data_IF_507819943636
#
_entry.id   IF_507819943636
#
_cell.length_a   1.000
_cell.length_b   1.000
_cell.length_c   1.000
_cell.angle_alpha   90.00
_cell.angle_beta   90.00
_cell.angle_gamma   90.00
#
_symmetry.space_group_name_H-M   'P 1'
#
loop_
_entity.id
_entity.type
_entity.pdbx_description
1 polymer ?
#
# COMPACT_ATOMS: atom_id res chain seq x y z
N UNK A 1 -34.67 12.54 -1.91
CA UNK A 1 -34.06 13.86 -1.15
C UNK A 1 -34.76 13.77 0.20
N UNK A 2 -34.13 13.13 1.37
CA UNK A 2 -34.36 13.30 2.86
C UNK A 2 -32.99 13.25 3.78
N UNK A 3 -32.84 14.43 4.30
CA UNK A 3 -31.66 14.63 5.64
C UNK A 3 -29.88 14.62 4.55
N UNK A 4 -30.39 16.07 4.19
CA UNK A 4 -28.66 16.67 3.94
C UNK A 4 -28.11 16.56 5.11
N UNK A 5 -27.56 15.36 5.95
CA UNK A 5 -27.06 15.04 7.20
C UNK A 5 -25.51 15.12 6.91
N UNK A 6 -24.52 15.73 6.95
CA UNK A 6 -23.18 14.76 6.93
C UNK A 6 -22.89 13.75 7.53
N UNK A 7 -22.40 13.16 6.84
CA UNK A 7 -22.28 11.64 7.47
C UNK A 7 -20.77 11.49 8.08
N UNK A 8 -20.54 11.26 9.38
CA UNK A 8 -19.71 11.03 9.69
C UNK A 8 -18.77 9.99 9.70
N UNK A 9 -17.55 9.57 9.62
CA UNK A 9 -17.03 8.41 9.05
C UNK A 9 -15.41 8.72 10.03
N UNK A 10 -14.93 7.54 10.46
CA UNK A 10 -13.92 8.46 11.61
C UNK A 10 -12.90 7.42 10.72
N UNK A 11 -11.76 8.00 9.93
CA UNK A 11 -10.64 7.62 9.72
C UNK A 11 -9.70 7.42 9.90
N UNK A 12 -8.67 6.37 10.40
CA UNK A 12 -7.68 5.91 11.37
C UNK A 12 -6.54 5.63 9.99
N UNK A 13 -6.15 6.59 8.91
CA UNK A 13 -5.41 6.47 7.68
C UNK A 13 -3.71 8.10 7.47
N UNK A 14 -3.19 7.70 6.88
CA UNK A 14 -2.76 8.20 6.39
C UNK A 14 -3.83 9.24 5.14
N UNK A 15 -3.94 10.44 5.03
CA UNK A 15 -4.56 11.68 4.34
C UNK A 15 -3.75 12.18 2.93
N UNK A 16 -4.34 12.68 1.90
CA UNK A 16 -3.71 13.28 1.29
C UNK A 16 -4.36 14.89 1.08
N UNK A 17 -4.16 15.89 1.21
CA UNK A 17 -4.90 16.96 1.47
C UNK A 17 -4.67 17.52 -0.09
N UNK A 18 -5.81 17.53 -0.88
CA UNK A 18 -5.67 17.81 -2.47
C UNK A 18 -7.30 18.51 -2.36
N UNK A 19 -7.52 19.88 -2.25
CA UNK A 19 -8.80 20.56 -2.87
C UNK A 19 -9.43 20.40 -3.40
N UNK A 20 -8.15 20.97 -4.99
CA UNK A 20 -8.39 20.78 -6.74
C UNK A 20 -9.10 19.40 -7.08
N UNK A 21 -7.67 18.05 -6.87
CA UNK A 21 -8.52 16.93 -7.58
C UNK A 21 -9.82 16.48 -6.34
N UNK A 22 -10.15 16.64 -5.57
CA UNK A 22 -11.34 16.81 -4.72
C UNK A 22 -12.70 17.75 -5.43
N UNK A 23 -12.72 18.67 -5.83
CA UNK A 23 -13.88 19.32 -6.75
C UNK A 23 -13.74 18.78 -7.94
N UNK A 24 -12.72 18.14 -8.90
CA UNK A 24 -12.50 17.48 -9.83
C UNK A 24 -13.82 16.34 -9.69
N UNK A 25 -12.94 15.41 -9.33
CA UNK A 25 -14.38 14.01 -8.62
C UNK A 25 -15.24 14.69 -8.16
N UNK A 26 -15.72 15.78 -7.30
CA UNK A 26 -17.07 15.67 -6.62
C UNK A 26 -17.39 17.06 -6.74
N UNK A 27 -17.53 17.93 -8.17
CA UNK A 27 -18.47 18.71 -8.52
C UNK A 27 -19.12 19.77 -8.03
N UNK A 28 -20.47 18.89 -7.52
CA UNK A 28 -21.39 19.45 -7.18
C UNK A 28 -21.67 19.09 -5.66
N UNK A 29 -19.89 19.12 -4.76
CA UNK A 29 -19.78 19.24 -3.91
C UNK A 29 -20.46 20.32 -3.07
N UNK A 30 -21.14 20.51 -2.26
CA UNK A 30 -21.22 22.29 -2.18
C UNK A 30 -20.85 22.42 -0.21
N UNK A 31 -19.80 23.47 -0.35
CA UNK A 31 -19.64 23.65 1.36
C UNK A 31 -21.01 24.57 2.30
N UNK A 32 -21.03 24.28 2.84
CA UNK A 32 -21.85 25.05 3.98
C UNK A 32 -20.96 26.65 3.86
N UNK A 33 -21.40 27.47 3.18
CA UNK A 33 -21.02 29.35 3.55
C UNK A 33 -21.59 29.54 4.98
N UNK A 34 -20.88 30.72 5.33
CA UNK A 34 -21.44 31.53 6.72
C UNK A 34 -21.89 32.49 5.51
N UNK A 35 -22.16 33.20 4.51
CA UNK A 35 -22.68 33.68 3.85
C UNK A 35 -23.88 33.04 3.11
N UNK A 36 -24.96 33.41 4.36
CA UNK A 36 -26.31 32.97 3.65
C UNK A 36 -27.16 34.50 3.72
N UNK A 37 -26.59 35.35 2.42
CA UNK A 37 -27.28 36.25 1.94
C UNK A 37 -27.81 36.16 0.72
N UNK A 38 -28.81 36.11 0.68
CA UNK A 38 -30.33 36.20 -0.08
C UNK A 38 -29.71 35.32 -1.33
N UNK A 39 -30.83 34.65 -1.74
CA UNK A 39 -31.53 33.75 -3.15
C UNK A 39 -30.92 34.79 -3.83
N UNK A 40 -30.17 34.26 -4.83
CA UNK A 40 -29.29 34.55 -6.13
C UNK A 40 -28.14 34.05 -6.55
N UNK A 41 -26.90 34.15 -5.48
CA UNK A 41 -25.88 33.40 -5.92
C UNK A 41 -26.06 32.27 -6.45
N UNK A 42 -25.53 32.02 -7.68
CA UNK A 42 -25.01 30.86 -7.66
C UNK A 42 -24.02 30.50 -7.29
N UNK A 43 -23.51 29.72 -6.15
CA UNK A 43 -22.31 29.02 -5.43
C UNK A 43 -21.13 29.08 -6.21
N UNK A 44 -20.45 29.91 -6.79
CA UNK A 44 -19.34 29.61 -7.53
C UNK A 44 -18.40 29.00 -6.97
N UNK A 45 -18.38 27.37 -7.37
CA UNK A 45 -17.50 26.67 -7.14
C UNK A 45 -15.89 27.31 -7.89
N UNK A 46 -16.07 28.08 -8.22
CA UNK A 46 -14.47 28.49 -9.07
C UNK A 46 -13.63 28.80 -8.24
N UNK A 47 -12.46 27.89 -8.17
CA UNK A 47 -11.44 27.98 -7.33
C UNK A 47 -10.98 29.35 -7.50
N UNK A 48 -10.82 30.43 -6.50
CA UNK A 48 -9.89 31.52 -6.47
C UNK A 48 -8.52 31.07 -7.23
N UNK A 49 -8.39 31.45 -8.55
CA UNK A 49 -6.86 31.00 -8.84
C UNK A 49 -6.12 31.61 -7.48
N UNK A 50 -6.13 32.65 -7.39
CA UNK A 50 -4.95 33.25 -6.08
C UNK A 50 -4.96 32.45 -5.24
N UNK A 51 -5.48 31.53 -4.97
CA UNK A 51 -5.38 30.53 -3.55
C UNK A 51 -4.16 29.02 -3.55
N UNK A 52 -3.60 28.97 -5.26
CA UNK A 52 -2.93 27.90 -5.79
C UNK A 52 -1.57 28.05 -5.53
N UNK A 53 -1.42 29.40 -4.90
CA UNK A 53 0.58 30.30 -4.89
C UNK A 53 -0.18 31.60 -4.12
N UNK A 54 -0.53 31.76 -2.71
CA UNK A 54 -0.18 32.65 -1.97
C UNK A 54 1.06 32.34 -1.73
N UNK A 55 2.47 33.70 -2.22
CA UNK A 55 3.11 33.58 -1.40
C UNK A 55 3.54 34.24 -0.18
N UNK A 56 2.24 33.88 0.58
CA UNK A 56 2.15 34.30 1.85
C UNK A 56 3.08 34.15 2.52
N UNK A 57 3.82 34.67 3.64
CA UNK A 57 4.35 34.41 4.80
C UNK A 57 3.57 33.88 5.89
N UNK A 58 3.19 32.13 6.33
CA UNK A 58 2.38 31.60 6.65
C UNK A 58 2.53 32.24 8.34
N UNK A 59 3.83 32.85 9.10
CA UNK A 59 4.89 33.73 9.88
C UNK A 59 3.64 34.63 9.99
N UNK A 60 3.29 35.48 9.02
CA UNK A 60 2.68 36.78 8.93
C UNK A 60 0.96 36.81 9.12
N UNK A 61 0.35 35.23 9.45
CA UNK A 61 -0.98 35.29 9.64
C UNK A 61 -1.18 35.83 10.93
N UNK A 62 -2.37 36.25 10.89
CA UNK A 62 -2.79 37.20 12.00
C UNK A 62 -3.90 36.07 12.94
N UNK A 63 -4.40 36.16 14.39
CA UNK A 63 -5.33 35.08 14.85
C UNK A 63 -6.37 35.78 13.88
N UNK A 64 -6.61 36.90 13.87
CA UNK A 64 -7.71 37.11 12.80
C UNK A 64 -8.11 36.66 11.78
N UNK A 65 -6.75 35.80 11.00
CA UNK A 65 -7.28 35.23 9.89
C UNK A 65 -7.15 34.16 9.94
N UNK A 66 -6.65 33.48 11.08
CA UNK A 66 -6.98 32.07 11.63
C UNK A 66 -8.78 31.58 11.56
N UNK A 67 -9.18 32.77 12.11
CA UNK A 67 -10.71 32.45 12.17
C UNK A 67 -11.81 32.55 11.29
N UNK A 68 -10.95 33.28 9.75
CA UNK A 68 -11.64 33.19 8.56
C UNK A 68 -11.35 31.90 7.94
N UNK A 69 -10.13 31.09 8.10
CA UNK A 69 -9.80 30.12 7.72
C UNK A 69 -11.06 28.70 7.94
N UNK A 70 -11.13 27.99 7.64
CA UNK A 70 -12.19 27.04 6.99
C UNK A 70 -11.58 25.64 8.18
N UNK A 71 -12.63 25.29 8.89
CA UNK A 71 -11.85 24.75 10.32
C UNK A 71 -11.66 23.01 9.53
N UNK A 72 -11.98 22.94 8.10
CA UNK A 72 -11.95 21.91 7.46
C UNK A 72 -10.91 22.02 5.85
N UNK A 73 -10.57 20.56 5.94
CA UNK A 73 -9.80 20.62 4.47
C UNK A 73 -10.27 19.31 3.53
N UNK A 74 -10.25 19.68 2.39
CA UNK A 74 -10.86 18.34 1.58
C UNK A 74 -9.47 17.43 1.37
N UNK A 75 -9.87 16.26 1.01
CA UNK A 75 -8.60 15.23 0.49
C UNK A 75 -9.06 13.87 0.61
N UNK A 76 -8.08 13.05 0.50
CA UNK A 76 -8.30 11.91 0.43
C UNK A 76 -7.59 10.61 1.06
N UNK A 77 -8.48 9.84 1.73
CA UNK A 77 -8.14 8.37 2.48
C UNK A 77 -7.04 7.95 1.97
N UNK A 78 -5.70 7.73 2.22
CA UNK A 78 -4.97 6.58 1.23
C UNK A 78 -5.31 4.71 1.49
N UNK A 79 -6.11 4.99 3.03
CA UNK A 79 -6.44 3.41 2.95
C UNK A 79 -7.43 3.00 2.59
N UNK A 80 -8.35 3.79 3.42
CA UNK A 80 -10.28 3.95 2.70
C UNK A 80 -10.78 3.91 1.12
N UNK A 81 -10.23 4.95 0.33
CA UNK A 81 -9.76 5.15 -0.66
C UNK A 81 -10.98 6.18 -0.95
N UNK A 82 -11.32 7.00 -0.23
CA UNK A 82 -12.88 7.78 -0.80
C UNK A 82 -11.76 9.37 -0.23
N UNK A 83 -12.76 10.10 -0.76
CA UNK A 83 -12.05 11.31 -1.25
C UNK A 83 -13.68 12.05 -0.29
N UNK A 84 -13.30 12.71 1.20
CA UNK A 84 -13.42 13.45 2.38
C UNK A 84 -13.21 14.36 2.42
N UNK A 85 -13.92 15.24 3.80
CA UNK A 85 -13.54 16.45 4.35
C UNK A 85 -13.24 15.75 5.75
N UNK A 86 -12.04 16.66 5.96
CA UNK A 86 -11.35 16.28 7.23
C UNK A 86 -11.24 17.81 8.07
N UNK A 87 -11.34 17.09 9.45
CA UNK A 87 -11.07 18.34 10.34
C UNK A 87 -9.87 18.65 10.92
N UNK A 88 -9.75 20.35 10.74
CA UNK A 88 -8.15 20.83 11.35
C UNK A 88 -6.97 20.00 11.90
N UNK A 89 -8.30 19.92 13.31
CA UNK A 89 -7.82 19.94 14.75
C UNK A 89 -7.08 18.36 14.76
N UNK A 90 -8.50 17.42 13.94
CA UNK A 90 -7.63 15.82 13.72
C UNK A 90 -6.46 15.46 12.52
N UNK A 91 -6.01 16.73 11.99
CA UNK A 91 -4.94 16.20 11.09
C UNK A 91 -3.75 16.21 12.05
N UNK A 92 -2.29 15.23 11.83
CA UNK A 92 -0.73 15.56 12.66
C UNK A 92 0.11 15.43 11.06
N UNK A 93 0.82 15.89 11.58
CA UNK A 93 2.21 15.88 10.37
C UNK A 93 2.61 14.63 10.52
N UNK A 94 3.09 13.89 9.20
CA UNK A 94 3.63 12.01 9.27
C UNK A 94 4.61 11.46 10.16
N UNK A 95 4.39 10.97 10.83
CA UNK A 95 6.01 10.23 11.08
C UNK A 95 6.59 9.27 10.57
N UNK A 96 7.65 9.61 9.63
CA UNK A 96 7.88 8.94 8.84
C UNK A 96 8.93 7.78 9.68
N UNK A 97 9.11 6.71 9.01
CA UNK A 97 9.69 5.39 9.67
C UNK A 97 11.09 5.07 8.42
N UNK A 98 12.06 5.56 8.26
CA UNK A 98 12.63 5.68 6.89
C UNK A 98 13.63 4.01 7.05
N UNK A 99 14.13 3.67 8.61
CA UNK A 99 14.10 2.55 8.78
C UNK A 99 13.45 1.00 8.28
N UNK A 100 12.24 1.52 7.59
CA UNK A 100 11.67 0.12 7.51
C UNK A 100 12.20 -0.53 6.16
N UNK A 101 12.83 0.40 5.48
CA UNK A 101 12.87 0.00 3.73
C UNK A 101 14.54 -1.03 4.62
N UNK A 102 14.97 -0.45 5.64
CA UNK A 102 16.16 -1.83 5.99
C UNK A 102 16.01 -3.04 6.52
N UNK A 103 14.78 -3.28 6.64
CA UNK A 103 14.45 -4.35 8.14
C UNK A 103 13.81 -5.07 6.35
N UNK A 104 13.38 -5.07 5.30
CA UNK A 104 12.97 -6.05 4.19
C UNK A 104 13.69 -6.72 3.84
N UNK A 105 13.61 -8.01 4.03
CA UNK A 105 14.02 -8.84 2.89
C UNK A 105 14.22 -9.26 1.87
N UNK A 106 15.27 -8.48 1.82
CA UNK A 106 15.63 -8.08 -0.03
C UNK A 106 16.86 -8.69 -0.63
N UNK A 107 17.63 -8.83 -1.34
CA UNK A 107 18.83 -9.08 -1.23
C UNK A 107 19.68 -7.35 -1.76
N UNK A 108 20.79 -7.43 -1.13
CA UNK A 108 21.34 -5.55 -0.48
C UNK A 108 21.61 -5.71 -2.20
N UNK A 109 22.21 -6.10 -3.42
CA UNK A 109 22.24 -5.42 -4.48
C UNK A 109 20.81 -5.09 -5.37
N UNK A 110 19.89 -6.20 -5.10
CA UNK A 110 18.69 -5.05 -5.21
C UNK A 110 17.83 -3.84 -4.95
N UNK A 111 18.51 -3.71 -3.61
CA UNK A 111 18.00 -2.96 -2.63
C UNK A 111 18.73 -1.45 -3.25
N UNK A 112 20.37 -1.95 -3.36
CA UNK A 112 21.02 -0.79 -4.24
C UNK A 112 20.61 -0.22 -5.28
N UNK A 113 20.04 -0.88 -6.21
CA UNK A 113 19.47 -0.55 -7.62
C UNK A 113 17.89 0.01 -7.36
N UNK A 114 17.13 -0.43 -6.26
CA UNK A 114 16.11 0.50 -5.97
C UNK A 114 15.90 1.53 -5.34
N UNK A 115 17.26 1.62 -4.60
CA UNK A 115 17.50 2.85 -3.81
C UNK A 115 18.04 4.24 -4.74
N UNK A 116 18.78 3.18 -5.91
CA UNK A 116 19.50 4.19 -6.89
C UNK A 116 18.54 4.90 -8.42
N UNK A 117 17.70 4.01 -8.14
CA UNK A 117 16.70 4.40 -9.48
C UNK A 117 15.74 5.18 -9.03
N UNK A 118 15.04 5.10 -7.46
CA UNK A 118 14.01 5.96 -6.83
C UNK A 118 14.51 7.04 -6.56
N UNK A 119 15.80 6.84 -6.37
CA UNK A 119 16.44 8.38 -5.77
C UNK A 119 16.71 9.39 -7.60
N UNK A 120 17.10 8.70 -8.40
CA UNK A 120 17.49 9.52 -9.76
C UNK A 120 16.02 10.00 -10.10
N UNK A 121 14.66 9.21 -10.08
CA UNK A 121 13.54 9.53 -10.16
C UNK A 121 12.69 10.70 -9.30
N UNK A 122 13.06 10.24 -8.39
CA UNK A 122 12.65 10.88 -7.63
C UNK A 122 13.34 12.81 -6.87
N UNK A 123 15.18 12.94 -7.33
CA UNK A 123 15.27 13.95 -7.63
C UNK A 123 15.36 14.76 -9.33
N UNK A 124 14.76 15.64 -9.15
CA UNK A 124 14.59 16.30 -10.35
C UNK A 124 15.32 17.07 -11.09
N UNK A 125 16.46 16.83 -10.55
CA UNK A 125 17.96 17.81 -10.78
C UNK A 125 18.93 16.99 -11.48
N UNK A 126 18.61 15.82 -12.38
CA UNK A 126 19.21 15.22 -13.18
C UNK A 126 19.71 16.63 -14.69
N UNK A 127 20.43 17.34 -14.63
CA UNK A 127 20.62 18.14 -15.92
C UNK A 127 20.86 17.44 -17.09
N UNK A 128 20.52 15.88 -17.34
CA UNK A 128 20.56 15.24 -18.37
C UNK A 128 19.52 14.07 -18.08
N UNK A 129 18.72 13.96 -18.38
CA UNK A 129 17.54 13.41 -18.46
C UNK A 129 18.06 11.92 -19.88
N UNK A 130 18.35 10.89 -19.63
CA UNK A 130 17.99 9.76 -20.61
C UNK A 130 16.78 9.40 -21.24
N UNK A 131 16.26 10.32 -22.03
CA UNK A 131 14.56 10.44 -22.43
C UNK A 131 14.86 9.27 -23.53
N UNK A 132 13.87 8.69 -23.76
CA UNK A 132 13.46 7.87 -25.00
C UNK A 132 13.52 8.57 -26.72
N UNK A 133 13.17 8.09 -27.66
CA UNK A 133 13.37 9.03 -29.09
C UNK A 133 12.29 9.79 -29.01
N UNK A 134 11.08 9.12 -28.42
CA UNK A 134 9.74 9.73 -27.96
C UNK A 134 8.98 10.43 -27.09
N UNK A 135 9.07 11.82 -26.93
CA UNK A 135 8.89 12.54 -26.00
C UNK A 135 7.60 12.22 -25.41
N UNK A 136 7.87 11.89 -23.95
CA UNK A 136 6.94 11.49 -22.49
C UNK A 136 6.34 9.76 -22.63
N UNK A 137 7.79 9.19 -23.44
CA UNK A 137 7.83 7.68 -22.95
C UNK A 137 8.96 7.66 -22.22
N UNK A 138 9.05 6.12 -21.44
CA UNK A 138 10.14 6.00 -20.68
C UNK A 138 10.77 7.04 -19.44
N UNK A 139 9.75 7.74 -19.30
CA UNK A 139 9.73 8.60 -18.24
C UNK A 139 9.59 8.11 -16.38
N UNK A 140 8.52 6.64 -16.72
CA UNK A 140 8.45 6.16 -15.44
C UNK A 140 9.06 5.12 -14.86
N UNK A 141 9.14 4.99 -13.26
CA UNK A 141 10.46 3.79 -13.17
C UNK A 141 9.16 2.49 -12.46
N UNK A 142 9.21 1.38 -13.87
CA UNK A 142 8.26 0.19 -13.17
C UNK A 142 8.80 -0.61 -12.09
N UNK A 143 8.64 -1.28 -11.28
CA UNK A 143 9.19 -2.42 -10.63
C UNK A 143 8.33 -3.42 -10.18
N UNK A 144 8.74 -4.65 -10.93
CA UNK A 144 8.18 -6.02 -10.30
C UNK A 144 8.65 -6.37 -9.56
N UNK A 145 7.84 -6.98 -8.69
CA UNK A 145 8.02 -7.50 -6.95
C UNK A 145 7.30 -8.85 -7.49
N UNK A 146 7.87 -9.94 -7.00
CA UNK A 146 7.50 -11.24 -7.58
C UNK A 146 7.88 -12.33 -6.95
N UNK A 147 6.95 -13.65 -6.57
CA UNK A 147 7.43 -14.68 -6.01
C UNK A 147 6.65 -15.33 -4.40
N UNK A 148 6.54 -16.05 -4.01
CA UNK A 148 5.43 -16.58 -2.89
C UNK A 148 4.87 -15.66 -2.36
N UNK A 149 3.23 -15.65 -1.82
CA UNK A 149 2.72 -15.37 -0.82
C UNK A 149 3.28 -14.97 0.50
N UNK A 150 3.16 -13.80 1.23
CA UNK A 150 3.83 -13.61 2.62
C UNK A 150 5.50 -13.66 2.50
N UNK A 151 5.92 -13.36 1.78
CA UNK A 151 7.60 -12.56 1.92
C UNK A 151 8.17 -11.78 1.71
N UNK A 152 7.18 -10.77 2.04
CA UNK A 152 7.18 -9.14 2.27
C UNK A 152 7.41 -8.25 0.93
N UNK A 153 6.41 -8.67 -0.18
CA UNK A 153 6.64 -8.23 -1.36
C UNK A 153 5.93 -6.30 -1.31
N UNK A 154 4.52 -6.27 -0.65
CA UNK A 154 3.93 -5.28 -0.33
C UNK A 154 4.64 -4.62 1.09
N UNK A 155 5.39 -5.01 1.92
CA UNK A 155 6.39 -4.44 2.83
C UNK A 155 7.82 -3.59 2.25
N UNK A 156 7.70 -4.38 0.78
CA UNK A 156 9.06 -3.32 0.34
C UNK A 156 8.53 -2.02 -0.27
N UNK A 157 7.11 -1.85 -0.73
CA UNK A 157 6.70 -1.29 -1.27
C UNK A 157 6.46 0.17 -0.06
N UNK A 158 5.31 -0.50 0.72
CA UNK A 158 5.55 0.20 1.92
C UNK A 158 6.72 0.78 2.60
N UNK A 159 8.15 0.38 2.75
CA UNK A 159 9.52 0.73 3.58
C UNK A 159 10.03 1.71 2.72
N UNK A 160 9.57 1.30 0.98
CA UNK A 160 10.81 2.61 0.26
C UNK A 160 9.52 3.79 0.46
N UNK A 161 8.11 3.52 0.47
CA UNK A 161 7.48 4.99 0.90
C UNK A 161 7.89 5.88 1.92
N UNK A 162 8.23 4.87 2.89
CA UNK A 162 8.74 6.15 4.47
C UNK A 162 10.28 6.11 3.53
N UNK A 163 11.07 5.37 3.07
CA UNK A 163 12.29 6.01 3.18
C UNK A 163 12.77 7.04 1.74
N UNK A 164 11.67 7.05 1.13
CA UNK A 164 11.15 8.61 -0.01
C UNK A 164 10.80 9.38 0.99
N UNK A 165 9.88 9.00 1.65
CA UNK A 165 8.98 10.12 2.29
C UNK A 165 7.56 11.03 1.27
N UNK A 166 7.68 9.70 0.57
CA UNK A 166 6.30 9.95 -0.23
C UNK A 166 5.19 9.01 0.08
N UNK A 167 4.00 9.60 -0.25
CA UNK A 167 2.89 8.82 0.08
C UNK A 167 2.85 7.50 -0.70
N UNK A 168 1.89 6.33 -0.58
CA UNK A 168 2.10 5.13 -0.69
C UNK A 168 0.55 5.25 -1.38
N UNK A 169 0.21 5.09 -2.62
CA UNK A 169 -1.01 4.93 -3.37
C UNK A 169 -1.96 3.33 -3.65
N UNK A 170 -1.72 2.67 -2.91
CA UNK A 170 -1.80 1.20 -3.10
C UNK A 170 -3.58 0.64 -3.84
N UNK A 171 -3.60 -0.24 -4.81
CA UNK A 171 -4.81 -0.14 -5.38
C UNK A 171 -4.59 -1.44 -5.90
N UNK A 172 -5.37 -2.61 -5.34
CA UNK A 172 -5.90 -4.25 -5.78
C UNK A 172 -5.68 -4.14 -7.28
N UNK A 173 -5.54 -5.34 -8.09
CA UNK A 173 -5.75 -5.43 -9.00
C UNK A 173 -7.44 -5.96 -9.11
N UNK A 174 -7.71 -6.86 -8.11
CA UNK A 174 -9.04 -7.10 -7.83
C UNK A 174 -10.24 -5.82 -8.22
N UNK A 175 -9.84 -4.44 -7.94
CA UNK A 175 -10.65 -3.76 -7.76
C UNK A 175 -10.75 -2.68 -9.30
N UNK A 176 -9.81 -2.95 -9.90
CA UNK A 176 -9.86 -2.84 -10.93
C UNK A 176 -10.82 -3.50 -12.37
N UNK A 177 -11.65 -2.79 -13.20
CA UNK A 177 -12.70 -3.02 -13.90
C UNK A 177 -12.44 -4.31 -15.01
N UNK A 178 -12.97 -5.14 -15.35
CA UNK A 178 -13.45 -6.45 -15.76
C UNK A 178 -13.60 -5.56 -17.80
N UNK A 179 -13.64 -4.62 -18.06
CA UNK A 179 -14.16 -4.05 -19.15
C UNK A 179 -12.93 -2.99 -19.43
N UNK A 180 -12.74 -3.06 -20.74
CA UNK A 180 -11.35 -2.55 -21.17
C UNK A 180 -11.44 -0.92 -21.28
N UNK A 181 -12.63 -0.69 -22.04
CA UNK A 181 -13.33 0.94 -21.92
C UNK A 181 -13.01 1.65 -20.17
N UNK A 182 -13.84 0.63 -19.42
CA UNK A 182 -14.24 1.50 -18.18
C UNK A 182 -12.33 1.15 -17.12
N UNK A 183 -11.52 0.00 -17.69
CA UNK A 183 -10.18 0.14 -17.19
C UNK A 183 -9.37 0.99 -17.99
N UNK A 184 -9.48 1.39 -18.74
CA UNK A 184 -8.90 2.58 -19.60
C UNK A 184 -8.72 3.65 -18.91
N UNK A 185 -10.19 4.42 -18.28
CA UNK A 185 -10.66 5.36 -17.49
C UNK A 185 -10.20 5.35 -16.35
N UNK A 186 -10.29 4.10 -15.75
CA UNK A 186 -10.00 4.34 -13.99
C UNK A 186 -8.20 4.14 -14.18
N UNK A 187 -7.49 3.80 -15.16
CA UNK A 187 -6.04 3.87 -14.96
C UNK A 187 -5.57 5.02 -15.28
N UNK A 188 -6.12 6.37 -16.24
CA UNK A 188 -5.43 7.03 -16.26
C UNK A 188 -6.03 8.02 -15.17
N UNK A 189 -7.11 8.16 -14.48
CA UNK A 189 -7.45 8.82 -13.06
C UNK A 189 -6.16 7.97 -12.00
N UNK A 190 -6.39 6.88 -11.96
CA UNK A 190 -5.02 6.23 -10.83
C UNK A 190 -3.74 6.98 -11.18
N UNK A 191 -3.38 7.24 -12.45
CA UNK A 191 -1.83 7.52 -12.59
C UNK A 191 -1.75 9.18 -12.96
N UNK A 192 -2.72 9.98 -12.95
CA UNK A 192 -2.91 11.20 -12.88
C UNK A 192 -3.29 11.80 -11.44
N UNK A 193 -3.57 11.06 -10.48
CA UNK A 193 -3.58 11.24 -9.02
C UNK A 193 -2.37 10.61 -8.45
N UNK A 194 -1.99 9.63 -8.84
CA UNK A 194 -0.30 9.04 -8.57
C UNK A 194 0.66 10.25 -8.78
N UNK A 195 0.85 10.51 -9.60
CA UNK A 195 1.85 11.64 -10.63
C UNK A 195 1.56 13.37 -9.97
N UNK A 196 0.35 13.56 -9.51
CA UNK A 196 0.25 14.84 -9.11
C UNK A 196 0.11 14.59 -7.57
N UNK A 197 0.36 13.91 -6.80
CA UNK A 197 0.75 13.59 -5.68
C UNK A 197 1.76 13.20 -5.53
N UNK A 198 3.09 13.13 -6.52
CA UNK A 198 4.04 12.35 -6.45
C UNK A 198 4.54 10.62 -5.86
N UNK A 199 3.17 10.25 -5.77
CA UNK A 199 2.85 8.98 -5.03
C UNK A 199 4.02 7.53 -5.37
N UNK A 200 4.05 7.26 -4.58
CA UNK A 200 4.45 5.45 -5.44
C UNK A 200 3.00 4.16 -5.49
N UNK A 201 2.75 4.46 -6.50
CA UNK A 201 1.66 3.79 -6.65
C UNK A 201 1.72 2.41 -6.87
N UNK A 202 1.36 1.19 -5.79
CA UNK A 202 1.48 0.19 -5.86
C UNK A 202 -0.03 -0.97 -6.33
N UNK A 203 0.64 -1.21 -7.20
CA UNK A 203 -0.67 -2.29 -7.97
C UNK A 203 -0.33 -3.80 -7.37
N UNK A 204 -1.16 -4.65 -6.20
CA UNK A 204 -0.89 -5.72 -5.33
C UNK A 204 -1.67 -6.29 -6.08
N UNK A 205 -1.23 -7.67 -6.41
CA UNK A 205 -2.10 -8.87 -6.96
C UNK A 205 -2.13 -8.87 -8.83
N UNK A 206 -1.52 -8.13 -9.48
CA UNK A 206 -1.33 -7.72 -10.59
C UNK A 206 -1.40 -8.90 -11.79
N UNK A 207 -1.68 -10.38 -11.11
CA UNK A 207 -1.72 -11.62 -11.44
C UNK A 207 -2.21 -11.39 -13.11
N UNK A 208 -3.80 -11.18 -13.31
CA UNK A 208 -4.37 -11.57 -14.18
C UNK A 208 -4.29 -10.31 -15.06
N UNK A 209 -3.57 -9.36 -14.80
CA UNK A 209 -3.27 -8.04 -15.77
C UNK A 209 -1.61 -8.11 -16.41
N UNK A 210 -1.04 -8.92 -16.28
CA UNK A 210 0.29 -9.95 -16.27
C UNK A 210 0.40 -10.76 -17.08
N UNK A 211 -0.57 -11.77 -17.06
CA UNK A 211 -0.83 -13.45 -17.50
C UNK A 211 -0.57 -13.41 -19.26
N UNK A 212 0.00 -14.08 -19.51
CA UNK A 212 0.30 -14.34 -21.12
C UNK A 212 -1.29 -14.26 -21.61
N UNK A 213 -2.02 -13.64 -23.24
CA UNK A 213 -2.66 -13.93 -23.63
C UNK A 213 -3.13 -15.03 -23.48
N UNK A 214 -4.73 -15.25 -23.58
CA UNK A 214 -5.51 -16.64 -23.62
C UNK A 214 -6.14 -16.68 -24.76
N UNK A 215 -7.31 -17.80 -25.30
CA UNK A 215 -8.28 -17.67 -26.06
C UNK A 215 -9.53 -16.64 -25.26
N UNK A 216 -9.23 -16.17 -24.28
CA UNK A 216 -10.12 -15.22 -24.20
C UNK A 216 -9.92 -13.84 -24.54
N UNK A 217 -10.76 -13.63 -25.84
CA UNK A 217 -10.78 -11.88 -26.06
C UNK A 217 -10.79 -11.03 -25.58
N UNK A 218 -11.78 -11.28 -24.35
CA UNK A 218 -11.39 -9.47 -23.72
C UNK A 218 -10.54 -9.56 -22.02
N UNK A 219 -10.48 -10.93 -22.20
CA UNK A 219 -8.73 -10.83 -20.97
C UNK A 219 -7.47 -9.81 -21.84
N UNK A 220 -7.58 -10.30 -23.20
CA UNK A 220 -6.34 -9.83 -24.09
C UNK A 220 -6.86 -8.14 -24.48
N UNK A 221 -7.65 -7.93 -24.42
CA UNK A 221 -8.24 -6.79 -24.35
C UNK A 221 -7.69 -5.88 -22.81
N UNK A 222 -7.97 -6.78 -21.75
CA UNK A 222 -7.66 -5.88 -20.68
C UNK A 222 -6.36 -5.86 -20.51
N UNK A 223 -5.07 -7.17 -21.00
CA UNK A 223 -3.59 -7.03 -20.88
C UNK A 223 -3.21 -6.43 -22.09
N UNK A 224 -3.35 -5.82 -22.83
CA UNK A 224 -3.60 -4.84 -24.14
C UNK A 224 -3.70 -3.19 -23.81
N UNK A 225 -4.58 -3.03 -22.95
CA UNK A 225 -4.82 -1.88 -22.40
C UNK A 225 -4.35 -1.45 -21.03
N UNK A 226 -3.85 -2.30 -20.56
CA UNK A 226 -2.93 -2.49 -19.25
C UNK A 226 -1.66 -2.16 -19.30
N UNK A 227 -0.77 -2.56 -20.52
CA UNK A 227 0.42 -2.71 -20.72
C UNK A 227 0.59 -0.92 -21.57
N UNK A 228 -0.02 -0.78 -22.43
CA UNK A 228 -0.41 0.35 -22.92
C UNK A 228 -0.39 1.86 -22.28
N UNK A 229 -1.09 1.48 -21.29
CA UNK A 229 -1.21 2.16 -19.82
C UNK A 229 0.31 2.40 -19.12
N UNK A 230 1.12 1.54 -19.03
CA UNK A 230 2.05 1.69 -17.89
C UNK A 230 3.19 2.14 -18.80
N UNK A 231 3.25 1.74 -19.91
CA UNK A 231 4.07 2.64 -21.11
C UNK A 231 4.20 4.45 -21.11
N UNK A 232 3.39 4.96 -20.88
CA UNK A 232 2.75 6.19 -20.36
C UNK A 232 3.24 7.02 -18.91
N UNK A 233 2.91 5.72 -17.90
CA UNK A 233 3.18 6.09 -16.28
C UNK A 233 4.50 7.06 -16.65
N UNK A 234 4.18 8.34 -15.74
CA UNK A 234 5.28 9.16 -15.30
C UNK A 234 6.07 9.07 -14.24
N UNK A 235 5.52 8.13 -13.26
CA UNK A 235 5.40 7.80 -11.73
C UNK A 235 6.36 6.82 -11.54
N UNK A 236 6.71 6.74 -10.03
CA UNK A 236 7.06 5.66 -9.28
C UNK A 236 5.95 4.41 -8.99
N UNK A 237 6.16 2.97 -10.06
CA UNK A 237 5.53 2.33 -9.85
C UNK A 237 5.66 0.85 -9.30
N UNK A 238 5.32 0.16 -8.25
CA UNK A 238 5.22 -0.96 -8.21
C UNK A 238 4.63 -2.24 -8.47
N UNK A 239 4.37 -3.26 -9.04
CA UNK A 239 3.46 -4.21 -9.06
C UNK A 239 3.95 -5.37 -8.49
N UNK A 240 3.17 -6.14 -7.68
CA UNK A 240 3.27 -7.37 -7.03
C UNK A 240 2.43 -8.45 -7.63
N UNK A 241 2.91 -9.71 -7.97
CA UNK A 241 2.49 -11.22 -8.46
C UNK A 241 3.26 -11.98 -7.47
N UNK A 242 2.25 -13.26 -7.67
CA UNK A 242 2.72 -14.20 -6.97
C UNK A 242 2.99 -15.50 -7.88
N UNK A 243 2.23 -14.96 -9.27
CA UNK A 243 2.44 -15.95 -10.82
C UNK A 243 2.94 -15.70 -11.80
N UNK A 244 4.55 -15.88 -11.41
CA UNK A 244 5.91 -15.50 -11.91
C UNK A 244 5.78 -16.10 -13.83
N UNK A 245 5.53 -17.50 -13.85
CA UNK A 245 5.83 -18.31 -14.75
C UNK A 245 4.71 -18.13 -16.14
N UNK A 246 3.58 -17.20 -15.98
CA UNK A 246 2.29 -17.72 -17.27
C UNK A 246 3.06 -15.69 -17.80
N UNK A 247 3.71 -15.02 -17.55
CA UNK A 247 4.18 -13.56 -18.03
C UNK A 247 3.71 -13.26 -19.31
N UNK A 248 2.75 -12.45 -20.00
CA UNK A 248 2.89 -11.87 -21.32
C UNK A 248 4.48 -11.60 -21.64
N UNK A 249 5.08 -11.97 -22.87
CA UNK A 249 6.64 -11.62 -23.20
C UNK A 249 6.73 -9.66 -23.22
N UNK A 250 5.49 -9.18 -23.91
CA UNK A 250 5.23 -7.58 -23.81
C UNK A 250 5.55 -6.99 -22.31
N UNK A 251 6.07 -7.69 -21.15
CA UNK A 251 5.24 -7.49 -19.71
C UNK A 251 7.06 -6.87 -19.63
N UNK A 252 7.86 -7.99 -20.28
CA UNK A 252 9.69 -7.53 -20.01
C UNK A 252 10.11 -6.02 -20.41
N UNK A 253 9.58 -5.97 -21.63
CA UNK A 253 9.93 -4.38 -22.20
C UNK A 253 9.33 -3.73 -21.00
N UNK A 254 7.97 -3.65 -20.70
CA UNK A 254 7.64 -2.06 -19.71
C UNK A 254 8.38 -2.11 -18.39
N UNK A 255 8.86 -3.71 -18.00
CA UNK A 255 9.67 -3.40 -16.25
C UNK A 255 10.73 -3.07 -16.49
N UNK A 256 11.10 -2.13 -15.85
CA UNK A 256 12.97 -1.73 -15.50
C UNK A 256 13.72 -2.70 -14.47
N UNK A 257 12.78 -3.39 -13.78
CA UNK A 257 13.59 -4.10 -12.71
C UNK A 257 12.46 -5.10 -11.92
N UNK A 258 12.80 -6.00 -12.28
CA UNK A 258 12.08 -7.28 -11.64
C UNK A 258 12.92 -8.23 -10.62
N UNK A 259 11.94 -7.78 -9.24
CA UNK A 259 13.07 -8.37 -8.00
C UNK A 259 12.19 -9.59 -7.29
N UNK A 260 13.04 -10.73 -7.71
CA UNK A 260 12.62 -12.17 -6.95
C UNK A 260 12.68 -12.15 -5.60
N UNK A 261 11.63 -12.62 -5.35
CA UNK A 261 11.35 -12.96 -4.02
C UNK A 261 11.64 -14.64 -3.54
N UNK A 262 12.31 -15.28 -2.95
CA UNK A 262 12.22 -16.83 -2.65
C UNK A 262 11.60 -16.85 -1.20
N UNK A 263 11.01 -18.32 -1.04
CA UNK A 263 10.91 -18.85 0.57
C UNK A 263 12.23 -18.22 1.10
N UNK A 264 11.71 -17.75 2.17
CA UNK A 264 12.36 -17.07 3.62
C UNK A 264 13.29 -18.31 4.07
N UNK A 265 15.28 -17.60 4.36
CA UNK A 265 15.83 -18.93 4.65
C UNK A 265 15.30 -19.12 6.36
N UNK A 266 16.24 -19.68 7.15
CA UNK A 266 15.78 -19.93 8.44
C UNK A 266 16.52 -18.55 9.02
N UNK A 267 17.63 -17.70 8.37
CA UNK A 267 18.08 -16.89 9.52
C UNK A 267 17.19 -15.38 8.99
N UNK A 268 16.46 -15.70 7.90
CA UNK A 268 15.44 -14.18 7.73
C UNK A 268 13.93 -14.61 8.97
N UNK A 269 13.83 -15.96 8.62
CA UNK A 269 12.43 -16.26 9.54
C UNK A 269 12.99 -16.04 10.97
N UNK A 270 14.46 -16.38 11.34
CA UNK A 270 14.80 -16.16 12.77
C UNK A 270 14.70 -14.39 12.86
N UNK A 271 14.88 -13.44 12.36
CA UNK A 271 14.70 -12.10 12.41
C UNK A 271 13.93 -11.74 12.12
N UNK A 272 12.79 -12.24 11.76
CA UNK A 272 11.15 -12.24 11.54
C UNK A 272 10.87 -12.35 12.78
N UNK A 273 10.64 -13.36 13.69
CA UNK A 273 10.15 -13.84 14.84
C UNK A 273 10.71 -13.49 15.73
N UNK A 274 11.92 -12.97 15.91
CA UNK A 274 12.72 -11.41 17.01
C UNK A 274 12.00 -10.50 16.66
N UNK A 275 11.27 -9.66 16.03
CA UNK A 275 11.05 -8.47 15.62
C UNK A 275 9.82 -8.48 15.99
N UNK A 276 8.65 -9.54 15.51
CA UNK A 276 7.39 -9.53 16.22
C UNK A 276 7.73 -10.01 18.12
N UNK A 277 8.35 -10.83 18.25
CA UNK A 277 8.31 -11.02 19.56
C UNK A 277 8.89 -10.05 20.16
N UNK A 278 9.68 -8.89 20.30
CA UNK A 278 10.15 -7.92 20.99
C UNK A 278 8.72 -6.75 21.04
N UNK A 279 7.85 -6.64 19.99
CA UNK A 279 6.94 -6.09 20.11
C UNK A 279 5.53 -6.46 21.13
N UNK A 280 5.67 -7.85 20.88
CA UNK A 280 4.34 -8.53 21.73
C UNK A 280 4.39 -8.37 23.26
N UNK A 281 4.77 -7.02 23.70
CA UNK A 281 4.82 -6.84 24.70
C UNK A 281 3.24 -7.16 25.77
N UNK A 282 3.13 -7.49 27.19
CA UNK A 282 1.47 -7.60 27.80
C UNK A 282 1.91 -6.74 28.72
N UNK A 283 0.78 -6.78 29.40
CA UNK A 283 0.63 -5.92 31.02
C UNK A 283 1.84 -6.63 31.83
N UNK A 284 2.41 -8.14 31.64
CA UNK A 284 2.71 -8.68 32.70
C UNK A 284 4.36 -8.58 32.12
N UNK A 285 4.83 -8.08 31.20
CA UNK A 285 6.07 -7.61 31.20
C UNK A 285 6.53 -8.60 29.09
N UNK A 286 7.14 -8.07 28.73
CA UNK A 286 7.88 -8.71 27.66
C UNK A 286 8.13 -9.98 27.38
N UNK A 287 7.80 -10.44 25.86
CA UNK A 287 7.85 -11.75 25.69
C UNK A 287 9.33 -12.65 26.14
N UNK A 288 8.74 -13.34 27.08
CA UNK A 288 10.06 -14.55 27.55
C UNK A 288 10.44 -15.77 26.67
N UNK A 289 11.85 -15.71 25.92
CA UNK A 289 12.17 -16.84 24.44
C UNK A 289 13.74 -17.22 25.23
N UNK A 290 14.24 -17.88 24.73
CA UNK A 290 15.57 -18.08 24.60
C UNK A 290 15.85 -18.48 23.42
N UNK A 291 17.27 -17.85 22.89
CA UNK A 291 17.75 -18.19 21.56
C UNK A 291 17.77 -19.38 20.87
N UNK A 292 17.88 -20.75 21.56
CA UNK A 292 17.59 -21.86 21.54
C UNK A 292 16.22 -22.60 21.20
N UNK A 293 15.19 -22.12 21.65
CA UNK A 293 14.08 -21.72 21.45
C UNK A 293 13.73 -21.09 19.99
N UNK A 294 14.22 -19.73 19.74
CA UNK A 294 14.02 -18.85 18.48
C UNK A 294 14.56 -19.60 17.09
N UNK A 295 15.55 -20.64 17.72
CA UNK A 295 16.18 -21.36 16.23
C UNK A 295 15.29 -22.88 16.04
N UNK A 296 14.55 -22.78 17.04
CA UNK A 296 13.44 -24.37 16.52
C UNK A 296 12.30 -23.26 15.91
N UNK A 297 11.61 -22.56 16.59
CA UNK A 297 10.70 -21.18 15.95
C UNK A 297 10.76 -21.60 14.26
N UNK A 298 12.54 -20.93 14.25
CA UNK A 298 12.70 -20.79 12.74
C UNK A 298 13.09 -21.58 11.83
N UNK A 299 13.11 -23.09 12.47
CA UNK A 299 13.40 -24.09 11.64
C UNK A 299 11.50 -24.11 11.02
N UNK A 300 10.16 -24.28 11.36
CA UNK A 300 9.10 -24.10 10.80
C UNK A 300 9.22 -23.82 9.18
N UNK A 301 9.05 -23.92 8.43
CA UNK A 301 8.48 -23.32 6.81
C UNK A 301 7.59 -22.47 6.35
N UNK A 302 7.40 -21.31 7.96
CA UNK A 302 6.58 -20.44 7.67
C UNK A 302 7.10 -18.94 7.01
N UNK A 303 5.83 -18.41 6.36
CA UNK A 303 5.90 -17.33 5.63
C UNK A 303 6.01 -16.03 6.75
N UNK A 304 6.37 -15.08 6.40
CA UNK A 304 6.42 -13.77 7.13
C UNK A 304 4.64 -13.40 7.91
N UNK A 305 3.94 -14.00 7.08
CA UNK A 305 2.62 -13.84 7.27
C UNK A 305 1.89 -14.76 8.68
N UNK A 306 2.34 -16.00 8.20
CA UNK A 306 2.35 -16.74 8.96
C UNK A 306 2.61 -16.72 10.26
N UNK A 307 3.76 -16.08 10.63
CA UNK A 307 4.44 -16.11 11.80
C UNK A 307 4.01 -15.09 12.14
N UNK A 308 4.03 -13.22 11.72
CA UNK A 308 3.13 -12.65 12.47
C UNK A 308 1.82 -13.17 13.30
N UNK A 309 0.90 -13.67 11.96
CA UNK A 309 -0.30 -14.59 13.06
C UNK A 309 -0.27 -14.91 14.11
N UNK A 310 0.75 -16.23 14.01
CA UNK A 310 1.40 -17.13 14.98
C UNK A 310 1.68 -16.35 16.54
N UNK A 311 2.53 -15.00 16.47
CA UNK A 311 2.85 -14.07 17.28
C UNK A 311 1.64 -13.71 18.10
N UNK A 312 0.50 -13.11 16.69
CA UNK A 312 -0.72 -12.24 17.37
C UNK A 312 -0.98 -13.03 18.37
N UNK A 313 -1.80 -14.57 17.67
CA UNK A 313 -2.80 -15.60 18.49
C UNK A 313 -1.66 -15.94 20.00
N UNK A 314 -0.81 -15.89 19.59
CA UNK A 314 -0.23 -16.47 20.95
C UNK A 314 -0.24 -15.38 22.33
N UNK A 315 0.19 -14.03 21.88
CA UNK A 315 0.19 -12.80 22.44
C UNK A 315 -1.48 -12.75 22.66
N UNK A 316 -2.22 -12.94 22.19
CA UNK A 316 -4.34 -13.29 22.63
C UNK A 316 -4.30 -14.20 23.64
N UNK A 317 -3.67 -15.55 23.40
CA UNK A 317 -3.58 -16.30 24.54
C UNK A 317 -2.89 -15.37 25.86
N UNK A 318 -1.90 -15.28 25.92
CA UNK A 318 -1.11 -14.63 27.29
C UNK A 318 -1.81 -13.32 28.15
N UNK A 319 -2.38 -12.88 26.98
CA UNK A 319 -2.59 -11.66 27.41
C UNK A 319 -4.08 -12.08 28.37
N UNK A 320 -4.76 -12.77 27.79
CA UNK A 320 -5.98 -13.79 28.09
C UNK A 320 -5.86 -14.42 29.93
N UNK A 321 -4.55 -14.90 29.42
CA UNK A 321 -3.97 -15.65 30.97
C UNK A 321 -3.56 -15.37 31.82
N UNK A 322 -3.24 -13.73 31.40
CA UNK A 322 -2.81 -12.83 32.88
C UNK A 322 -1.59 -12.90 33.08
N UNK A 323 -0.46 -13.37 31.78
CA UNK A 323 0.31 -13.92 31.60
C UNK A 323 1.55 -12.58 30.47
N UNK A 324 2.89 -13.34 30.51
CA UNK A 324 4.00 -12.61 29.81
C UNK A 324 3.80 -13.95 28.19
N UNK A 325 4.10 -12.90 27.24
CA UNK A 325 4.18 -14.36 25.99
C UNK A 325 5.57 -14.77 26.14
N UNK A 326 5.38 -16.21 26.71
CA UNK A 326 6.10 -17.59 26.74
C UNK A 326 6.02 -18.23 25.56
N UNK A 327 7.58 -19.13 25.06
CA UNK A 327 7.67 -19.95 24.06
C UNK A 327 6.30 -21.26 24.46
N UNK A 328 5.40 -21.60 24.97
CA UNK A 328 4.84 -22.58 25.59
C UNK A 328 3.42 -21.82 24.34
N UNK A 329 3.09 -20.79 24.81
CA UNK A 329 1.68 -20.21 23.83
C UNK A 329 1.94 -20.36 22.21
N UNK A 330 3.30 -19.99 22.05
CA UNK A 330 3.61 -20.22 20.51
C UNK A 330 3.88 -21.71 20.35
N UNK A 331 4.23 -22.36 21.14
CA UNK A 331 3.95 -23.77 20.59
C UNK A 331 2.86 -24.36 20.08
N UNK A 332 2.00 -23.92 21.50
CA UNK A 332 0.39 -24.51 21.09
C UNK A 332 -0.39 -24.35 20.03
N UNK A 333 0.09 -22.66 19.87
CA UNK A 333 -0.62 -22.44 18.20
C UNK A 333 0.11 -22.44 17.01
N UNK A 334 1.51 -23.09 17.32
CA UNK A 334 1.90 -24.08 15.74
C UNK A 334 1.32 -25.39 15.42
N UNK A 335 0.84 -25.58 16.91
CA UNK A 335 0.54 -27.42 16.99
C UNK A 335 -1.02 -27.01 16.23
N UNK A 336 -1.81 -26.38 16.96
CA UNK A 336 -2.94 -26.09 16.59
C UNK A 336 -2.70 -25.86 14.85
N UNK A 337 -1.91 -24.36 14.34
CA UNK A 337 -1.84 -24.10 12.97
C UNK A 337 -1.56 -25.50 11.99
N UNK A 338 -0.86 -26.53 12.80
CA UNK A 338 -0.24 -27.52 11.76
C UNK A 338 -1.54 -28.49 11.26
N UNK A 339 -2.14 -28.84 12.54
CA UNK A 339 -3.59 -30.03 12.81
C UNK A 339 -4.73 -29.17 11.60
N UNK A 340 -4.80 -27.69 11.57
CA UNK A 340 -5.21 -27.21 10.56
C UNK A 340 -4.65 -27.28 8.98
N UNK A 341 -3.42 -27.21 8.64
CA UNK A 341 -2.67 -26.98 7.59
C UNK A 341 -2.74 -28.44 7.03
N UNK A 342 -2.54 -29.60 7.94
CA UNK A 342 -2.71 -30.74 7.21
C UNK A 342 -3.87 -31.70 7.10
N UNK A 343 -5.08 -31.06 7.75
CA UNK A 343 -6.68 -31.05 7.44
C UNK A 343 -6.69 -30.61 5.60
N UNK A 344 -5.94 -29.03 5.89
CA UNK A 344 -6.41 -28.35 4.73
C UNK A 344 -5.45 -29.09 3.01
N UNK A 345 -4.48 -29.46 3.22
CA UNK A 345 -3.82 -30.29 2.79
C UNK A 345 -3.85 -32.02 2.14
N UNK A 346 -5.56 -31.88 2.45
CA UNK A 346 -5.97 -33.29 2.48
C UNK A 346 -4.86 -34.91 3.49
N UNK A 347 -3.73 -34.53 4.15
CA UNK A 347 -4.00 -35.45 5.09
C UNK A 347 -4.40 -35.96 6.16
N UNK A 348 -5.00 -34.66 6.40
CA UNK A 348 -6.09 -35.61 7.64
C UNK A 348 -7.31 -36.03 7.38
N UNK A 349 -7.57 -36.27 5.76
CA UNK A 349 -8.51 -37.12 5.30
C UNK A 349 -8.33 -38.08 5.56
N UNK A 350 -7.00 -38.79 5.12
CA UNK A 350 -6.62 -40.02 5.71
C UNK A 350 -6.57 -40.85 7.05
N UNK A 351 -6.18 -39.99 7.37
CA UNK A 351 -6.18 -39.83 8.99
C UNK A 351 -7.90 -40.19 9.95
N UNK A 352 -8.35 -39.34 9.32
CA UNK A 352 -10.00 -38.99 9.63
C UNK A 352 -10.93 -40.87 9.50
N UNK A 353 -10.41 -40.93 7.91
CA UNK A 353 -10.79 -42.31 7.18
C UNK A 353 -10.79 -43.32 8.08
N UNK A 354 -9.31 -43.68 8.65
CA UNK A 354 -9.08 -44.84 9.34
C UNK A 354 -9.91 -44.67 10.82
N UNK A 355 -10.40 -43.57 11.40
CA UNK A 355 -10.59 -43.31 12.49
C UNK A 355 -12.44 -43.71 12.45
N UNK A 356 -12.87 -44.04 11.59
CA UNK A 356 -14.51 -44.41 11.50
C UNK A 356 -14.30 -45.98 11.02
N UNK A 357 -13.22 -46.61 10.80
CA UNK A 357 -12.84 -48.06 10.54
C UNK A 357 -12.79 -48.99 12.04
#
# INVERSE_FOLDING_TARGET
MKKKKPVEIFINSRIMVDAASFQEINPNYTRPSIFKGSDNAASSNQIDESAMKSSMDLDALTDEDFLICSPTVLGFSLNDKLWLEFAVADISEISWNESLFNQVAIPSRSKKLIEALTTFQSGGQAKYTFDDFVEGKGRGLIMLLYGPPGVGKTMTAEGLSEHLKRPLYTVSAGNLSKDAKHLEVQLCEMFEVAENWQALLLLDEADDFLCKRSYDSNHNSLVSVFLRKLEYYKGIMLLTTNRVRDFDEAVQSRIHIGVKYSPLGVDTRKAIWRSFLERAKTENGNAAYSDKQLIILAKHSLNGRQIKNAVRSAHAIASSDGTHLCYSHLENVLEVGKEFENDFRGSGEMANMLSYA
#
